data_IF_205854411737
#
_entry.id   IF_205854411737
#
_cell.length_a   1.000
_cell.length_b   1.000
_cell.length_c   1.000
_cell.angle_alpha   90.00
_cell.angle_beta   90.00
_cell.angle_gamma   90.00
#
_symmetry.space_group_name_H-M   'P 1'
#
loop_
_entity.id
_entity.type
_entity.pdbx_description
1 polymer ?
#
# COMPACT_ATOMS: atom_id res chain seq x y z
N UNK A 1 2.06 13.27 4.90
CA UNK A 1 0.80 12.84 5.42
C UNK A 1 0.74 11.46 6.10
N UNK A 2 2.00 11.01 6.11
CA UNK A 2 2.22 9.55 7.29
C UNK A 2 3.83 9.64 7.47
N UNK A 3 4.10 9.33 8.78
CA UNK A 3 5.42 9.04 9.52
C UNK A 3 5.65 7.81 9.42
N UNK A 4 6.74 7.43 10.21
CA UNK A 4 7.34 6.03 10.50
C UNK A 4 6.36 5.37 11.55
N UNK A 5 5.63 5.97 12.29
CA UNK A 5 4.72 5.70 13.62
C UNK A 5 3.83 4.63 12.27
N UNK A 6 3.19 5.41 11.28
CA UNK A 6 2.22 4.47 10.83
C UNK A 6 2.65 3.04 10.22
N UNK A 7 3.73 3.30 9.76
CA UNK A 7 4.41 1.81 9.67
C UNK A 7 3.99 0.71 10.32
N UNK A 8 3.55 -0.56 10.24
CA UNK A 8 3.25 -1.87 10.98
C UNK A 8 3.99 -2.87 10.64
N UNK A 9 5.01 -3.55 11.13
CA UNK A 9 5.32 -4.79 10.32
C UNK A 9 4.09 -6.00 10.39
N UNK A 10 4.19 -5.87 8.70
CA UNK A 10 3.61 -7.87 8.28
C UNK A 10 4.27 -8.36 9.32
N UNK A 11 2.91 -9.53 9.58
CA UNK A 11 3.76 -10.63 9.54
C UNK A 11 4.05 -11.70 7.85
N UNK A 12 4.67 -12.88 7.84
CA UNK A 12 4.48 -13.24 6.72
C UNK A 12 2.94 -13.86 6.33
N UNK A 13 2.43 -13.67 5.32
CA UNK A 13 1.21 -14.18 4.82
C UNK A 13 1.32 -14.71 3.59
N UNK A 14 0.22 -15.92 3.58
CA UNK A 14 0.38 -17.44 2.85
C UNK A 14 -0.76 -16.98 1.60
N UNK A 15 -0.89 -15.47 1.28
CA UNK A 15 -2.03 -14.99 0.08
C UNK A 15 -0.50 -15.19 -0.88
N UNK A 16 -1.18 -15.32 -2.33
CA UNK A 16 0.02 -15.20 -3.28
C UNK A 16 -0.65 -13.84 -4.18
N UNK A 17 0.53 -13.21 -4.45
CA UNK A 17 0.13 -11.89 -5.44
C UNK A 17 1.22 -11.93 -6.45
N UNK A 18 0.41 -11.64 -7.75
CA UNK A 18 1.68 -11.68 -8.97
C UNK A 18 2.62 -10.46 -8.96
N UNK A 19 1.95 -9.91 -8.46
CA UNK A 19 3.20 -8.65 -8.28
C UNK A 19 5.22 -8.81 -7.31
N UNK A 20 4.65 -10.65 -7.28
CA UNK A 20 5.99 -11.11 -6.69
C UNK A 20 6.99 -11.07 -8.03
N UNK A 21 6.00 -11.40 -9.80
CA UNK A 21 6.99 -11.49 -10.81
C UNK A 21 7.64 -10.19 -10.49
N UNK A 22 7.21 -8.96 -10.26
CA UNK A 22 8.12 -7.73 -10.67
C UNK A 22 8.90 -7.62 -9.81
N UNK A 23 8.80 -7.51 -8.11
CA UNK A 23 9.93 -7.61 -7.34
C UNK A 23 11.12 -8.06 -6.97
N UNK A 24 10.60 -9.43 -8.32
CA UNK A 24 12.02 -10.44 -8.30
C UNK A 24 12.93 -9.78 -9.40
N UNK A 25 12.43 -8.71 -10.11
CA UNK A 25 13.50 -8.25 -11.40
C UNK A 25 14.01 -6.89 -10.76
N UNK A 26 13.36 -6.20 -10.22
CA UNK A 26 13.22 -5.06 -9.92
C UNK A 26 13.35 -4.30 -8.28
N UNK A 27 14.28 -3.62 -7.79
CA UNK A 27 13.77 -3.16 -6.00
C UNK A 27 12.18 -2.40 -6.40
N UNK A 28 11.68 -3.20 -5.47
CA UNK A 28 10.16 -3.19 -5.49
C UNK A 28 9.83 -2.66 -3.71
N UNK A 29 8.73 -1.90 -3.90
CA UNK A 29 8.16 -2.21 -2.32
C UNK A 29 6.47 -2.54 -2.52
N UNK A 30 5.99 -3.37 -1.68
CA UNK A 30 4.88 -4.07 -1.61
C UNK A 30 3.97 -4.25 -0.52
N UNK A 31 2.85 -3.21 -0.11
CA UNK A 31 2.43 -2.91 1.23
C UNK A 31 1.44 -3.04 1.37
N UNK A 32 0.64 -3.22 3.00
CA UNK A 32 -1.33 -3.13 2.74
C UNK A 32 -1.26 -1.94 3.13
N UNK A 33 -2.55 -1.33 2.99
CA UNK A 33 -2.83 0.21 3.61
C UNK A 33 -4.11 -0.59 4.57
N UNK A 34 -4.33 -0.01 5.74
CA UNK A 34 -5.61 -0.28 6.43
C UNK A 34 -6.87 0.33 5.90
N UNK A 35 -7.89 -0.26 5.86
CA UNK A 35 -9.41 -0.25 5.62
C UNK A 35 -10.29 -0.77 6.78
N UNK A 36 -9.76 -1.51 7.84
CA UNK A 36 -10.49 -1.83 8.55
C UNK A 36 -11.21 -0.75 9.82
N UNK A 37 -12.62 -0.76 9.65
CA UNK A 37 -13.26 0.18 10.35
C UNK A 37 -14.09 -0.60 11.34
N UNK A 38 -14.62 -0.70 12.44
CA UNK A 38 -15.75 -1.55 13.10
C UNK A 38 -17.05 -0.69 13.28
N UNK A 39 -16.83 0.83 13.27
CA UNK A 39 -17.90 0.98 13.08
C UNK A 39 -18.42 1.61 11.54
N UNK A 40 -17.72 1.50 10.24
CA UNK A 40 -18.43 1.01 9.18
C UNK A 40 -19.00 -0.30 9.00
N UNK A 41 -18.48 -1.34 9.72
CA UNK A 41 -18.42 -2.90 9.36
C UNK A 41 -17.70 -3.34 8.95
N UNK A 42 -16.76 -2.60 8.40
CA UNK A 42 -15.47 -3.42 7.27
C UNK A 42 -14.67 -4.12 8.48
N UNK A 43 -14.70 -5.16 8.64
CA UNK A 43 -14.11 -6.19 9.76
C UNK A 43 -13.56 -7.62 9.01
N UNK A 44 -14.10 -7.57 7.68
CA UNK A 44 -13.61 -9.06 7.02
C UNK A 44 -12.56 -8.58 6.27
N UNK A 45 -11.90 -9.83 5.46
CA UNK A 45 -10.47 -10.38 4.97
C UNK A 45 -11.28 -9.85 3.50
N UNK A 46 -10.32 -9.82 2.90
CA UNK A 46 -10.60 -10.16 1.01
C UNK A 46 -10.69 -11.74 0.81
N UNK A 47 -12.23 -11.51 -0.58
CA UNK A 47 -12.45 -13.35 -0.91
C UNK A 47 -13.57 -13.23 -0.01
N UNK A 48 -14.45 -12.36 1.20
CA UNK A 48 -15.63 -12.74 1.69
C UNK A 48 -16.91 -12.05 0.76
N UNK A 49 -18.25 -12.36 0.65
CA UNK A 49 -19.40 -11.59 0.20
C UNK A 49 -19.52 -10.11 0.97
N UNK A 50 -18.53 -10.00 2.76
CA UNK A 50 -18.89 -8.67 3.31
C UNK A 50 -17.69 -7.96 3.61
N UNK A 51 -16.99 -8.22 2.67
CA UNK A 51 -15.72 -7.67 2.64
C UNK A 51 -16.29 -5.89 2.18
N UNK A 52 -15.55 -5.18 2.72
CA UNK A 52 -15.82 -3.42 2.62
C UNK A 52 -14.72 -2.74 2.74
N UNK A 53 -15.02 -1.97 1.78
CA UNK A 53 -13.87 -0.73 2.23
C UNK A 53 -14.45 0.57 2.25
N UNK A 54 -14.27 1.90 2.80
CA UNK A 54 -14.57 3.11 2.07
C UNK A 54 -14.40 4.36 1.46
N UNK A 55 -14.94 5.16 1.03
CA UNK A 55 -13.79 6.26 -0.23
C UNK A 55 -13.23 7.15 0.66
N UNK A 56 -13.37 7.41 1.82
CA UNK A 56 -11.92 7.54 2.88
C UNK A 56 -11.41 6.70 2.38
N UNK A 57 -11.20 5.64 2.86
CA UNK A 57 -9.96 4.88 2.82
C UNK A 57 -8.89 4.66 1.22
N UNK A 58 -9.88 4.81 0.27
CA UNK A 58 -9.39 4.71 -0.93
C UNK A 58 -8.66 5.85 -0.90
N UNK A 59 -9.22 7.38 -0.80
CA UNK A 59 -8.88 8.38 -1.15
C UNK A 59 -7.21 8.16 -0.06
N UNK A 60 -7.47 7.79 0.74
CA UNK A 60 -6.43 7.95 1.86
C UNK A 60 -5.05 7.02 1.30
N UNK A 61 -5.16 6.23 0.56
CA UNK A 61 -4.11 4.87 -0.42
C UNK A 61 -3.90 5.56 -1.16
N UNK A 62 -4.55 6.61 -2.33
CA UNK A 62 -4.50 6.89 -3.30
C UNK A 62 -3.35 8.54 -3.04
N UNK A 63 -4.04 8.87 -2.29
CA UNK A 63 -2.68 10.04 -1.61
C UNK A 63 -1.62 9.41 -1.07
N UNK A 64 -1.15 8.36 -0.72
CA UNK A 64 -0.07 7.47 0.21
C UNK A 64 0.64 7.15 -1.25
N UNK A 65 0.09 5.97 -2.24
CA UNK A 65 0.62 5.95 -3.35
C UNK A 65 0.87 6.93 -4.06
N UNK A 66 0.59 8.49 -4.38
CA UNK A 66 0.90 9.33 -5.32
C UNK A 66 1.75 9.93 -4.28
N UNK A 67 1.70 10.00 -3.50
CA UNK A 67 3.01 10.87 -2.61
C UNK A 67 4.49 9.92 -2.76
N UNK A 68 4.34 8.47 -2.49
CA UNK A 68 5.18 7.75 -2.91
C UNK A 68 5.89 7.95 -3.92
N UNK A 69 4.99 7.76 -5.22
CA UNK A 69 5.59 7.65 -6.63
C UNK A 69 6.31 8.63 -7.02
N UNK A 70 6.11 10.43 -6.19
CA UNK A 70 6.59 12.10 -6.75
C UNK A 70 7.72 11.34 -5.90
N UNK A 71 7.77 11.02 -4.97
CA UNK A 71 9.17 10.64 -3.90
C UNK A 71 10.01 9.97 -4.64
N UNK A 72 9.75 8.96 -5.28
CA UNK A 72 10.66 7.81 -5.78
C UNK A 72 11.20 8.66 -7.08
N UNK A 73 10.11 9.33 -8.00
CA UNK A 73 10.56 9.67 -9.12
C UNK A 73 12.05 11.08 -9.26
N UNK A 74 11.39 11.78 -7.52
CA UNK A 74 12.08 13.14 -7.23
C UNK A 74 13.80 12.24 -7.22
N UNK A 75 14.04 11.27 -6.38
CA UNK A 75 15.07 11.11 -6.15
C UNK A 75 15.95 10.23 -7.36
N UNK A 76 14.87 9.49 -8.33
CA UNK A 76 15.65 8.76 -9.82
C UNK A 76 16.16 10.27 -10.17
N UNK A 77 15.38 11.07 -10.91
CA UNK A 77 15.73 12.54 -11.35
C UNK A 77 16.78 13.03 -10.68
N UNK A 78 16.75 12.91 -9.43
CA UNK A 78 18.32 13.76 -8.70
C UNK A 78 19.63 12.55 -9.11
N UNK A 79 19.29 11.16 -9.48
CA UNK A 79 20.69 10.63 -9.20
C UNK A 79 20.63 10.45 -10.69
N UNK A 80 20.17 10.81 -12.10
CA UNK A 80 20.58 10.61 -12.97
C UNK A 80 22.05 11.96 -13.60
N UNK A 81 22.61 11.01 -14.17
CA UNK A 81 24.13 12.10 -14.05
C UNK A 81 23.63 13.17 -15.68
N UNK A 82 24.45 14.42 -14.99
CA UNK A 82 24.17 14.91 -16.83
C UNK A 82 24.57 14.76 -17.76
#
# INVERSE_FOLDING_TARGET
IYGMESLVPTRPLAGADDFGFYAEKLPSVYFWFGCHNEALGNRTHVHTSEFGVSDDDVLRAARAAWAIVRTLQRSANEARPS
#
